data_IF_220525254349
#
_entry.id   IF_220525254349
#
_cell.length_a   1.000
_cell.length_b   1.000
_cell.length_c   1.000
_cell.angle_alpha   90.00
_cell.angle_beta   90.00
_cell.angle_gamma   90.00
#
_symmetry.space_group_name_H-M   'P 1'
#
loop_
_entity.id
_entity.type
_entity.pdbx_description
1 polymer ?
#
# COMPACT_ATOMS: atom_id res chain seq x y z
N UNK A 1 -64.43 55.38 -40.36
CA UNK A 1 -63.71 54.23 -41.25
C UNK A 1 -62.30 54.50 -40.18
N UNK A 2 -62.50 53.10 -39.29
CA UNK A 2 -61.62 53.03 -38.02
C UNK A 2 -61.12 51.47 -38.34
N UNK A 3 -59.70 50.93 -38.77
CA UNK A 3 -59.20 49.57 -38.64
C UNK A 3 -58.44 49.77 -37.76
N UNK A 4 -59.20 48.40 -36.93
CA UNK A 4 -58.28 47.80 -35.58
C UNK A 4 -57.47 46.76 -36.11
N UNK A 5 -56.04 46.93 -35.80
CA UNK A 5 -55.15 45.81 -35.96
C UNK A 5 -54.85 45.46 -34.55
N UNK A 6 -55.53 43.99 -34.89
CA UNK A 6 -55.07 42.94 -33.75
C UNK A 6 -53.73 42.65 -33.99
N UNK A 7 -52.97 42.59 -32.38
CA UNK A 7 -51.36 42.17 -32.36
C UNK A 7 -51.51 40.74 -31.90
N UNK A 8 -50.97 39.83 -32.61
CA UNK A 8 -50.70 38.21 -32.61
C UNK A 8 -49.30 38.41 -31.38
N UNK A 9 -49.64 37.80 -30.36
CA UNK A 9 -48.83 37.78 -29.32
C UNK A 9 -48.04 36.25 -29.75
N UNK A 10 -46.93 35.89 -30.42
CA UNK A 10 -46.50 34.81 -30.56
C UNK A 10 -45.69 34.16 -29.24
N UNK A 11 -46.10 33.35 -28.32
CA UNK A 11 -45.54 32.12 -27.38
C UNK A 11 -43.93 31.81 -27.55
N UNK A 12 -43.03 32.41 -26.94
CA UNK A 12 -41.84 31.53 -27.48
C UNK A 12 -41.93 30.09 -26.67
N UNK A 13 -41.37 29.05 -27.39
CA UNK A 13 -41.18 27.56 -26.80
C UNK A 13 -40.17 27.60 -25.81
N UNK A 14 -40.74 27.21 -24.44
CA UNK A 14 -40.12 26.84 -22.85
C UNK A 14 -39.22 25.76 -23.25
N UNK A 15 -37.75 26.06 -23.60
CA UNK A 15 -36.44 24.87 -23.26
C UNK A 15 -36.56 23.94 -21.98
N UNK A 16 -37.23 22.92 -22.75
CA UNK A 16 -37.26 21.54 -21.64
C UNK A 16 -35.38 21.61 -21.37
N UNK A 17 -35.13 21.46 -19.87
CA UNK A 17 -34.14 21.03 -19.53
C UNK A 17 -33.83 19.38 -19.52
N UNK A 18 -32.24 19.27 -19.76
CA UNK A 18 -32.16 17.84 -20.36
C UNK A 18 -32.31 17.08 -18.68
N UNK A 19 -32.69 16.02 -18.29
CA UNK A 19 -32.84 15.31 -17.59
C UNK A 19 -31.55 14.72 -17.18
N UNK A 20 -31.24 15.09 -15.95
CA UNK A 20 -29.87 14.70 -15.62
C UNK A 20 -30.03 12.69 -15.44
N UNK A 21 -29.01 11.97 -15.92
CA UNK A 21 -28.51 10.85 -16.37
C UNK A 21 -28.20 10.23 -14.80
N UNK A 22 -29.00 9.75 -14.57
CA UNK A 22 -28.84 9.14 -13.38
C UNK A 22 -27.83 7.51 -13.06
N UNK A 23 -26.86 8.62 -12.32
CA UNK A 23 -25.66 7.80 -12.74
C UNK A 23 -25.85 6.55 -11.65
N UNK A 24 -26.30 5.33 -12.32
CA UNK A 24 -26.65 3.60 -12.34
C UNK A 24 -25.28 3.64 -10.54
N UNK A 25 -26.19 3.25 -9.77
CA UNK A 25 -25.66 2.48 -8.16
C UNK A 25 -24.82 1.43 -8.77
N UNK A 26 -23.47 1.95 -9.21
CA UNK A 26 -22.65 0.20 -9.03
C UNK A 26 -23.16 -0.53 -7.68
N UNK A 27 -23.24 -2.00 -8.24
CA UNK A 27 -23.76 -2.63 -7.45
C UNK A 27 -22.28 -3.17 -6.39
N UNK A 28 -23.15 -3.46 -4.81
CA UNK A 28 -22.60 -3.92 -3.87
C UNK A 28 -21.49 -4.79 -4.59
N UNK A 29 -20.09 -4.64 -4.59
CA UNK A 29 -19.10 -6.02 -4.97
C UNK A 29 -18.79 -6.86 -4.07
N UNK A 30 -19.30 -7.98 -4.25
CA UNK A 30 -19.34 -8.98 -3.61
C UNK A 30 -18.09 -8.90 -2.25
N UNK A 31 -17.71 -9.20 -0.79
CA UNK A 31 -16.99 -9.34 0.00
C UNK A 31 -15.86 -9.98 -0.29
N UNK A 32 -14.65 -9.16 -1.03
CA UNK A 32 -13.22 -9.88 -1.50
C UNK A 32 -13.18 -10.47 0.01
N UNK A 33 -12.73 -11.94 0.04
CA UNK A 33 -12.16 -12.67 0.78
C UNK A 33 -10.83 -13.10 0.46
N UNK A 34 -10.23 -13.15 1.83
CA UNK A 34 -8.68 -13.69 1.57
C UNK A 34 -8.38 -14.86 1.50
N UNK A 35 -7.41 -15.28 0.98
CA UNK A 35 -7.61 -16.75 1.50
C UNK A 35 -6.59 -17.20 2.81
N UNK A 36 -6.50 -18.66 3.18
CA UNK A 36 -6.50 -18.92 4.59
C UNK A 36 -5.28 -18.02 4.93
N UNK A 37 -4.00 -17.88 4.49
CA UNK A 37 -2.95 -17.44 4.93
C UNK A 37 -2.53 -15.97 4.02
N UNK A 38 -3.35 -14.79 4.40
CA UNK A 38 -3.21 -13.75 3.61
C UNK A 38 -1.98 -12.66 3.74
N UNK A 39 -1.26 -12.33 3.12
CA UNK A 39 0.24 -11.35 3.55
C UNK A 39 -0.77 -10.12 4.33
N UNK A 40 0.80 -9.43 4.92
CA UNK A 40 0.08 -8.75 5.49
C UNK A 40 -0.13 -7.30 4.34
N UNK A 41 0.61 -6.77 3.78
CA UNK A 41 -0.39 -5.96 3.02
C UNK A 41 -1.65 -6.36 2.25
N UNK A 42 -2.18 -7.59 1.51
CA UNK A 42 -3.36 -8.23 1.45
C UNK A 42 -4.77 -7.61 2.18
N UNK A 43 -3.90 -7.58 3.69
CA UNK A 43 -5.39 -7.21 4.91
C UNK A 43 -5.12 -5.87 4.96
N UNK A 44 -4.15 -4.81 4.82
CA UNK A 44 -4.04 -3.39 5.21
C UNK A 44 -4.77 -3.06 3.84
N UNK A 45 -4.07 -3.63 2.43
CA UNK A 45 -5.50 -3.14 1.09
C UNK A 45 -7.00 -3.26 1.33
N UNK A 46 -7.22 -4.59 1.77
CA UNK A 46 -8.53 -4.74 1.87
C UNK A 46 -9.20 -4.11 3.05
N UNK A 47 -8.32 -3.54 4.40
CA UNK A 47 -8.75 -2.58 5.27
C UNK A 47 -8.89 -1.06 4.69
N UNK A 48 -7.83 -1.03 4.52
CA UNK A 48 -7.84 0.45 3.72
C UNK A 48 -9.23 1.02 2.69
N UNK A 49 -9.53 -0.02 1.86
CA UNK A 49 -10.65 -0.05 0.93
C UNK A 49 -11.86 -0.07 1.36
N UNK A 50 -11.89 0.22 2.67
CA UNK A 50 -13.38 0.01 3.73
C UNK A 50 -13.36 1.27 3.59
N UNK A 51 -14.99 1.73 3.71
CA UNK A 51 -14.98 3.48 3.56
C UNK A 51 -15.12 3.69 5.25
N UNK A 52 -15.56 2.81 6.18
CA UNK A 52 -16.02 2.99 7.46
C UNK A 52 -14.90 2.46 8.45
N UNK A 53 -14.73 3.29 9.18
CA UNK A 53 -13.85 2.84 10.65
C UNK A 53 -14.03 1.34 10.86
N UNK A 54 -15.08 1.66 11.46
CA UNK A 54 -15.76 -0.02 11.73
C UNK A 54 -15.68 -1.12 11.32
N UNK A 55 -15.71 -0.73 10.03
CA UNK A 55 -15.81 -2.04 9.04
C UNK A 55 -13.80 -2.48 8.77
N UNK A 56 -12.67 -0.91 9.02
CA UNK A 56 -12.12 -1.38 8.77
C UNK A 56 -11.46 -1.98 9.93
N UNK A 57 -11.91 -1.88 11.20
CA UNK A 57 -11.62 -2.79 12.58
C UNK A 57 -11.91 -4.01 12.27
N UNK A 58 -13.04 -4.11 11.95
CA UNK A 58 -13.91 -5.35 11.08
C UNK A 58 -12.82 -6.08 10.73
N UNK A 59 -12.10 -5.90 9.77
CA UNK A 59 -11.20 -6.36 8.75
C UNK A 59 -9.99 -6.85 9.60
N UNK A 60 -10.02 -6.08 10.52
CA UNK A 60 -7.86 -6.44 10.72
C UNK A 60 -8.66 -7.04 11.77
N UNK A 61 -9.68 -6.94 12.78
CA UNK A 61 -10.11 -8.53 13.35
C UNK A 61 -10.20 -9.58 13.11
N UNK A 62 -10.70 -9.71 12.32
CA UNK A 62 -11.23 -11.03 10.83
C UNK A 62 -10.45 -12.17 10.51
N UNK A 63 -9.04 -11.06 10.26
CA UNK A 63 -7.86 -11.68 9.69
C UNK A 63 -6.60 -11.09 10.77
N UNK A 64 -6.92 -11.02 12.46
CA UNK A 64 -6.17 -10.95 13.21
C UNK A 64 -4.64 -11.89 12.98
N UNK A 65 -3.39 -11.42 13.33
CA UNK A 65 -2.20 -11.97 13.43
C UNK A 65 -1.17 -11.36 14.29
N UNK A 66 -0.18 -11.53 15.07
CA UNK A 66 0.90 -11.13 15.32
C UNK A 66 1.91 -10.48 14.39
N UNK A 67 1.68 -10.80 13.11
CA UNK A 67 2.74 -9.74 12.07
C UNK A 67 1.81 -8.40 12.00
N UNK A 68 0.68 -8.55 12.07
CA UNK A 68 -0.36 -7.18 11.09
C UNK A 68 -0.54 -6.50 12.70
N UNK A 69 -0.23 -6.80 13.93
CA UNK A 69 -0.43 -6.52 14.88
C UNK A 69 1.12 -5.58 15.14
N UNK A 70 2.26 -6.42 14.86
CA UNK A 70 3.64 -5.72 14.85
C UNK A 70 4.32 -4.75 14.30
N UNK A 71 3.25 -4.70 12.73
CA UNK A 71 3.78 -3.72 11.72
C UNK A 71 2.81 -2.37 12.39
N UNK A 72 1.48 -2.69 12.94
CA UNK A 72 0.46 -1.44 12.88
C UNK A 72 1.05 -0.58 14.22
N UNK A 73 1.62 -1.62 15.50
CA UNK A 73 2.50 -1.20 16.35
C UNK A 73 3.44 -0.24 15.97
N UNK A 74 4.75 -0.61 15.40
CA UNK A 74 5.76 0.12 14.71
C UNK A 74 5.12 1.69 14.14
N UNK A 75 3.97 1.29 13.46
CA UNK A 75 3.23 2.37 12.56
C UNK A 75 2.65 3.68 13.08
N UNK A 76 2.45 2.97 14.40
CA UNK A 76 1.00 4.02 14.94
C UNK A 76 1.65 4.53 16.34
N UNK A 77 2.58 3.49 17.16
CA UNK A 77 2.87 3.72 18.62
C UNK A 77 4.36 4.80 18.06
N UNK A 78 3.99 5.86 18.98
CA UNK A 78 5.17 7.33 19.05
C UNK A 78 6.00 6.70 19.97
N UNK A 79 5.86 5.23 21.08
CA UNK A 79 6.48 5.09 21.96
C UNK A 79 7.92 4.37 21.17
N UNK A 80 7.24 3.74 20.37
CA UNK A 80 8.05 2.99 19.11
C UNK A 80 8.69 3.71 18.47
N UNK A 81 10.50 3.71 18.42
CA UNK A 81 10.88 4.18 17.61
C UNK A 81 12.06 3.71 16.55
N UNK A 82 11.74 3.97 15.50
CA UNK A 82 13.10 3.17 14.51
C UNK A 82 14.39 3.55 15.11
N UNK A 83 14.78 2.11 14.53
CA UNK A 83 16.82 2.82 14.96
C UNK A 83 17.31 2.20 13.13
N UNK A 84 16.34 2.46 12.11
CA UNK A 84 16.47 2.35 10.91
C UNK A 84 16.94 3.74 10.00
N UNK A 85 17.80 3.86 9.29
CA UNK A 85 17.79 5.31 9.24
C UNK A 85 16.08 5.54 8.28
N UNK A 86 15.92 6.83 8.22
CA UNK A 86 15.05 7.65 7.31
C UNK A 86 15.21 6.96 6.07
N UNK A 87 14.01 7.58 5.18
CA UNK A 87 14.41 7.49 4.17
C UNK A 87 14.48 6.09 2.55
N UNK A 88 15.37 6.09 1.84
CA UNK A 88 14.86 5.27 0.77
C UNK A 88 15.89 4.01 1.22
N UNK A 89 15.87 2.68 1.15
CA UNK A 89 16.35 1.71 1.51
C UNK A 89 17.47 0.82 0.40
N UNK A 90 18.67 1.47 0.02
CA UNK A 90 19.15 0.50 -0.53
C UNK A 90 19.13 -0.93 -0.64
N UNK A 91 18.07 -2.39 -1.33
CA UNK A 91 18.15 -3.17 -1.27
C UNK A 91 17.95 -4.29 -2.75
N UNK A 92 18.50 -3.39 -3.67
CA UNK A 92 18.59 -3.46 -5.11
C UNK A 92 19.84 -4.42 -5.07
N UNK A 93 20.23 -5.03 -6.54
CA UNK A 93 21.44 -5.57 -7.15
C UNK A 93 22.52 -4.60 -6.75
N UNK A 94 23.42 -5.00 -6.13
CA UNK A 94 24.83 -3.77 -5.87
C UNK A 94 25.75 -3.43 -7.34
N UNK A 95 25.41 -4.24 -8.16
CA UNK A 95 26.11 -4.35 -9.90
C UNK A 95 24.89 -3.64 -10.73
N UNK A 96 23.19 -3.23 -10.33
CA UNK A 96 22.65 -2.15 -10.80
C UNK A 96 22.76 -0.51 -10.46
N UNK A 97 23.98 0.28 -10.45
CA UNK A 97 23.84 1.46 -9.76
C UNK A 97 23.27 2.22 -10.30
N UNK A 98 22.56 2.35 -11.69
CA UNK A 98 21.13 2.95 -12.05
C UNK A 98 19.79 2.75 -11.33
N UNK A 99 19.72 1.68 -10.42
CA UNK A 99 18.37 1.66 -9.50
C UNK A 99 18.34 2.24 -8.85
N UNK A 100 19.29 3.14 -8.29
CA UNK A 100 18.95 4.21 -7.32
C UNK A 100 18.89 5.43 -7.24
N UNK A 101 18.37 5.70 -8.41
CA UNK A 101 17.58 7.23 -8.96
C UNK A 101 16.43 6.71 -8.84
N UNK A 102 15.48 6.33 -7.85
CA UNK A 102 14.50 6.14 -7.87
C UNK A 102 13.24 5.85 -6.35
N UNK A 103 12.08 6.37 -6.41
CA UNK A 103 11.29 5.74 -5.39
C UNK A 103 11.54 4.19 -5.05
N UNK A 104 11.99 3.93 -3.92
CA UNK A 104 11.56 2.33 -3.85
C UNK A 104 10.53 1.58 -4.11
N UNK A 105 9.45 1.87 -4.07
CA UNK A 105 7.77 1.87 -5.25
C UNK A 105 8.45 1.58 -6.67
N UNK A 106 9.20 2.86 -7.31
CA UNK A 106 9.57 2.27 -8.32
C UNK A 106 10.40 1.47 -8.74
N UNK A 107 11.15 1.02 -8.15
CA UNK A 107 12.09 -0.24 -8.73
C UNK A 107 11.80 -1.55 -8.10
N UNK A 108 10.68 -1.64 -6.81
CA UNK A 108 9.64 -2.40 -7.12
C UNK A 108 9.39 -3.16 -8.23
N UNK A 109 8.45 -2.35 -8.84
CA UNK A 109 7.73 -1.93 -9.29
C UNK A 109 8.39 -2.37 -10.90
N UNK A 110 9.52 -2.01 -11.18
CA UNK A 110 10.16 -1.82 -12.26
C UNK A 110 10.69 -3.72 -12.37
N UNK A 111 11.05 -4.13 -10.73
CA UNK A 111 11.54 -5.39 -10.85
C UNK A 111 10.35 -6.22 -10.95
N UNK A 112 9.13 -5.94 -10.53
CA UNK A 112 8.06 -6.72 -11.08
C UNK A 112 7.17 -6.95 -12.39
N UNK A 113 7.97 -5.87 -13.13
CA UNK A 113 7.77 -5.88 -14.82
C UNK A 113 8.43 -6.36 -15.52
N UNK A 114 10.08 -6.99 -14.95
CA UNK A 114 10.47 -7.30 -15.71
C UNK A 114 10.77 -8.59 -15.73
N UNK A 115 10.10 -9.16 -14.95
CA UNK A 115 9.89 -10.80 -15.25
C UNK A 115 11.55 -11.77 -15.28
N UNK A 116 12.52 -11.31 -15.60
CA UNK A 116 13.86 -11.69 -15.90
C UNK A 116 15.37 -11.10 -15.44
N UNK A 117 15.57 -11.09 -14.08
CA UNK A 117 17.05 -10.02 -14.25
C UNK A 117 17.98 -10.25 -15.08
N UNK A 118 18.35 -9.05 -15.39
CA UNK A 118 19.56 -9.69 -16.76
C UNK A 118 20.67 -10.29 -16.35
N UNK A 119 20.84 -10.74 -15.49
CA UNK A 119 21.87 -11.48 -14.73
C UNK A 119 21.36 -13.38 -14.74
N UNK A 120 20.49 -13.55 -15.06
CA UNK A 120 19.43 -14.95 -15.11
C UNK A 120 19.61 -15.35 -13.61
N UNK A 121 19.57 -15.08 -12.67
CA UNK A 121 19.88 -15.67 -11.57
C UNK A 121 17.90 -15.54 -11.15
N UNK A 122 17.87 -16.44 -11.29
CA UNK A 122 16.72 -16.94 -10.19
C UNK A 122 16.10 -15.67 -9.47
N UNK A 123 14.63 -15.08 -9.81
CA UNK A 123 13.93 -14.76 -8.36
C UNK A 123 13.73 -15.73 -7.40
N UNK A 124 14.09 -16.81 -7.28
CA UNK A 124 13.99 -17.78 -5.88
C UNK A 124 14.59 -17.13 -5.09
N UNK A 125 15.51 -15.98 -4.99
CA UNK A 125 15.80 -15.55 -3.94
C UNK A 125 14.52 -14.48 -2.68
N UNK A 126 13.72 -14.19 -3.73
CA UNK A 126 12.39 -13.15 -3.77
C UNK A 126 11.11 -14.10 -2.99
N UNK A 127 10.27 -13.64 -2.30
CA UNK A 127 9.42 -14.52 -1.86
C UNK A 127 9.53 -15.69 -1.05
N UNK A 128 11.11 -15.96 -0.37
CA UNK A 128 11.60 -17.00 0.42
C UNK A 128 11.15 -16.64 2.09
N UNK A 129 10.28 -15.59 2.46
CA UNK A 129 10.03 -15.35 3.68
C UNK A 129 8.62 -14.50 3.43
N UNK A 130 8.24 -14.68 4.88
CA UNK A 130 6.80 -13.38 4.69
C UNK A 130 6.93 -12.52 6.16
N UNK A 131 6.40 -11.76 6.31
CA UNK A 131 6.17 -10.64 7.48
C UNK A 131 5.62 -11.74 8.09
N UNK A 132 4.39 -12.52 8.03
CA UNK A 132 4.49 -13.67 9.18
C UNK A 132 4.89 -14.28 9.63
N UNK A 133 6.04 -14.74 9.09
CA UNK A 133 6.79 -15.43 9.36
C UNK A 133 8.23 -14.69 10.04
N UNK A 134 8.58 -13.65 10.01
CA UNK A 134 9.81 -12.44 10.02
C UNK A 134 9.31 -11.57 10.88
N UNK A 135 7.91 -11.22 11.91
CA UNK A 135 7.44 -10.36 12.79
C UNK A 135 8.46 -10.33 14.07
N UNK A 136 8.73 -11.57 14.39
CA UNK A 136 10.08 -11.50 15.61
C UNK A 136 11.30 -11.16 15.21
N UNK A 137 11.83 -11.09 14.20
CA UNK A 137 13.23 -10.27 13.96
C UNK A 137 12.94 -8.93 13.88
N UNK A 138 11.37 -8.18 14.14
CA UNK A 138 11.10 -6.62 13.70
C UNK A 138 11.61 -5.89 14.94
N UNK A 139 11.82 -6.65 16.13
CA UNK A 139 11.96 -5.95 17.41
C UNK A 139 13.49 -5.65 17.37
N UNK A 140 14.26 -6.19 16.37
CA UNK A 140 15.79 -6.01 16.33
C UNK A 140 16.13 -3.99 15.65
N UNK A 141 14.87 -3.81 14.95
CA UNK A 141 14.80 -2.38 14.07
C UNK A 141 14.34 -1.27 15.10
N UNK A 142 13.65 -1.90 16.21
CA UNK A 142 13.32 -0.74 17.27
C UNK A 142 14.51 -0.18 18.20
N UNK A 143 14.07 0.79 18.98
CA UNK A 143 14.89 1.17 20.08
C UNK A 143 14.73 0.07 20.96
N UNK A 144 15.37 0.08 22.11
CA UNK A 144 15.47 -0.87 22.79
C UNK A 144 15.44 -2.34 22.96
N UNK A 145 15.00 -2.67 21.52
CA UNK A 145 14.74 -4.07 21.01
C UNK A 145 15.74 -4.95 21.03
N UNK A 146 17.25 -4.84 20.70
CA UNK A 146 18.47 -5.26 20.85
C UNK A 146 19.29 -4.77 20.36
N UNK A 147 19.92 -3.89 21.44
CA UNK A 147 21.07 -2.69 21.51
C UNK A 147 22.77 -3.58 21.54
N UNK A 148 23.05 -4.86 21.20
CA UNK A 148 23.55 -5.82 20.86
C UNK A 148 24.22 -5.72 19.69
N UNK A 149 23.69 -4.86 18.75
CA UNK A 149 23.67 -5.11 16.99
C UNK A 149 24.40 -3.65 16.67
N UNK A 150 25.32 -3.54 15.84
CA UNK A 150 25.72 -2.58 15.28
C UNK A 150 25.00 -1.92 14.49
N UNK A 151 25.18 -0.78 14.32
CA UNK A 151 24.08 0.46 13.68
C UNK A 151 24.26 -0.49 11.67
N UNK A 152 25.72 -0.70 11.32
CA UNK A 152 25.71 -1.39 10.12
C UNK A 152 25.08 -2.63 10.29
N UNK A 153 25.51 -3.59 10.77
CA UNK A 153 25.32 -4.79 11.46
C UNK A 153 23.18 -5.25 11.12
N UNK A 154 22.51 -4.07 11.70
CA UNK A 154 21.54 -3.75 11.77
C UNK A 154 20.64 -2.99 10.38
N UNK A 155 21.20 -2.49 9.57
CA UNK A 155 21.34 -2.05 8.19
C UNK A 155 20.91 -3.09 7.21
N UNK A 156 22.37 -3.65 7.41
CA UNK A 156 22.37 -5.39 6.74
C UNK A 156 21.28 -6.38 6.89
N UNK A 157 20.96 -6.62 7.93
CA UNK A 157 20.02 -7.36 8.32
C UNK A 157 18.39 -6.54 7.96
N UNK A 158 17.73 -5.47 7.97
CA UNK A 158 16.97 -5.33 7.21
C UNK A 158 16.86 -5.36 5.65
N UNK A 159 17.89 -4.97 5.20
CA UNK A 159 18.35 -5.22 3.42
C UNK A 159 17.83 -6.30 3.22
N UNK A 160 18.77 -7.56 4.06
CA UNK A 160 18.50 -8.76 3.68
C UNK A 160 16.40 -9.35 3.67
N UNK A 161 16.21 -9.03 4.72
CA UNK A 161 14.94 -8.85 4.81
C UNK A 161 13.97 -8.44 3.88
N UNK A 162 14.09 -7.29 3.36
CA UNK A 162 13.49 -6.77 2.17
C UNK A 162 13.74 -7.89 0.68
N UNK A 163 14.65 -8.27 0.97
CA UNK A 163 15.36 -8.64 -0.18
C UNK A 163 14.50 -9.99 -0.35
N UNK A 164 14.03 -10.77 1.22
CA UNK A 164 13.56 -12.51 1.08
C UNK A 164 12.17 -12.04 1.09
N UNK A 165 11.59 -11.04 1.65
CA UNK A 165 10.04 -10.70 1.09
C UNK A 165 9.65 -10.69 -0.15
N UNK A 166 8.27 -10.67 -0.25
CA UNK A 166 7.00 -10.26 -1.27
C UNK A 166 7.32 -8.83 -1.63
N UNK A 167 8.11 -8.08 -2.82
CA UNK A 167 8.14 -6.79 -2.85
C UNK A 167 6.96 -5.92 -2.52
N UNK A 168 5.54 -6.32 -2.23
CA UNK A 168 4.37 -5.62 -1.87
C UNK A 168 4.94 -5.40 -0.52
N UNK A 169 5.36 -6.65 0.48
CA UNK A 169 5.36 -6.45 1.77
C UNK A 169 7.08 -6.04 2.00
N UNK A 170 7.56 -5.69 1.28
CA UNK A 170 9.25 -4.90 1.49
C UNK A 170 8.88 -3.43 1.08
N UNK A 171 7.87 -3.38 -0.04
CA UNK A 171 7.90 -1.72 0.75
C UNK A 171 6.99 -0.96 1.33
N UNK A 172 5.88 -1.87 2.02
CA UNK A 172 5.04 -1.76 2.97
C UNK A 172 5.51 -2.07 4.58
N UNK A 173 6.73 -2.61 4.38
CA UNK A 173 8.08 -2.70 6.01
C UNK A 173 8.79 -1.06 5.76
N UNK A 174 9.02 -0.22 4.41
CA UNK A 174 9.84 0.56 4.08
C UNK A 174 9.06 1.89 4.73
N UNK A 175 7.37 1.79 4.17
CA UNK A 175 6.34 2.85 4.58
C UNK A 175 6.22 2.75 6.39
N UNK A 176 6.76 1.88 6.67
CA UNK A 176 6.02 1.70 8.23
C UNK A 176 7.79 1.63 8.94
N UNK A 177 8.76 1.42 8.87
CA UNK A 177 10.05 2.09 9.04
C UNK A 177 10.05 3.91 9.31
N UNK A 178 9.43 4.42 8.25
CA UNK A 178 9.45 5.75 7.94
C UNK A 178 8.12 6.29 8.99
N UNK A 179 7.19 5.70 9.38
CA UNK A 179 5.64 5.91 10.16
C UNK A 179 4.95 6.84 8.88
N UNK A 180 4.60 5.84 7.37
CA UNK A 180 4.30 6.45 6.47
C UNK A 180 3.33 5.79 6.21
N UNK A 181 2.69 4.68 6.54
CA UNK A 181 1.27 3.50 6.50
C UNK A 181 0.08 4.35 6.53
#
# INVERSE_FOLDING_TARGET
MTNSTKKTTTRKPRATKPKAKTLAKKAPAKPVELPVNPFVFEILELASSQRSSAKKVEVLKKYEDNSVKAVLIWNFDDSVISVVPEGEVPYGDPNEQSAYEGSLSKNIANEMKGGQSATGQDLDGRNRTSLRKEWTTLYNFVKGGNDSLTKTRREMMFINLLRGLHPKEAELLCLVKDKLL
#
